data_IF_380223217675
#
_entry.id   IF_380223217675
#
_cell.length_a   1.000
_cell.length_b   1.000
_cell.length_c   1.000
_cell.angle_alpha   90.00
_cell.angle_beta   90.00
_cell.angle_gamma   90.00
#
_symmetry.space_group_name_H-M   'P 1'
#
loop_
_entity.id
_entity.type
_entity.pdbx_description
1 polymer ?
#
# COMPACT_ATOMS: atom_id res chain seq x y z
N UNK A 1 -20.93 -4.44 27.85
CA UNK A 1 -20.09 -3.67 26.80
C UNK A 1 -20.55 -4.10 25.82
N UNK A 2 -21.43 -3.05 24.78
CA UNK A 2 -21.26 -3.30 23.22
C UNK A 2 -20.39 -4.00 22.61
N UNK A 3 -20.28 -5.46 22.13
CA UNK A 3 -19.05 -5.46 21.42
C UNK A 3 -19.25 -4.67 19.99
N UNK A 4 -18.08 -3.96 19.62
CA UNK A 4 -18.31 -3.05 18.36
C UNK A 4 -17.75 -3.72 17.70
N UNK A 5 -18.79 -4.30 16.74
CA UNK A 5 -18.30 -5.46 15.60
C UNK A 5 -17.68 -4.84 14.85
N UNK A 6 -16.16 -4.84 14.35
CA UNK A 6 -14.94 -4.21 13.87
C UNK A 6 -15.47 -4.71 12.04
N UNK A 7 -15.63 -3.67 11.53
CA UNK A 7 -16.11 -4.04 9.75
C UNK A 7 -14.52 -4.43 9.09
N UNK A 8 -14.41 -5.72 9.05
CA UNK A 8 -13.08 -5.93 8.72
C UNK A 8 -12.64 -5.61 7.12
N UNK A 9 -13.98 -5.15 6.77
CA UNK A 9 -13.43 -5.39 5.24
C UNK A 9 -12.98 -3.40 5.49
N UNK A 10 -13.38 -2.60 6.17
CA UNK A 10 -12.81 -1.30 6.24
C UNK A 10 -11.70 -1.21 6.37
N UNK A 11 -11.59 -2.09 7.53
CA UNK A 11 -10.23 -2.39 8.19
C UNK A 11 -8.96 -2.50 6.97
N UNK A 12 -9.47 -3.73 6.59
CA UNK A 12 -8.29 -3.74 5.25
C UNK A 12 -8.14 -3.10 3.95
N UNK A 13 -9.45 -2.85 4.05
CA UNK A 13 -8.84 -1.15 2.67
C UNK A 13 -8.38 0.16 3.42
N UNK A 14 -8.00 0.15 4.75
CA UNK A 14 -7.41 1.44 5.83
C UNK A 14 -5.63 0.95 5.65
N UNK A 15 -6.04 -0.59 5.94
CA UNK A 15 -4.72 -1.00 6.00
C UNK A 15 -4.13 -0.83 4.81
N UNK A 16 -4.00 -1.33 3.83
CA UNK A 16 -3.49 -1.32 2.35
C UNK A 16 -3.00 -0.07 2.68
N UNK A 17 -4.11 1.10 2.48
CA UNK A 17 -3.80 2.52 2.38
C UNK A 17 -3.06 3.34 2.93
N UNK A 18 -3.00 2.56 4.23
CA UNK A 18 -1.44 3.66 5.19
C UNK A 18 -0.07 3.03 4.93
N UNK A 19 -0.18 1.53 4.57
CA UNK A 19 0.77 0.53 4.11
C UNK A 19 1.42 1.16 2.77
N UNK A 20 0.75 0.96 1.63
CA UNK A 20 1.19 1.55 0.19
C UNK A 20 1.05 2.70 -0.30
N UNK A 21 0.45 3.39 0.48
CA UNK A 21 0.00 5.04 0.67
C UNK A 21 1.69 5.89 1.24
N UNK A 22 1.67 5.29 2.35
CA UNK A 22 2.61 5.36 3.26
C UNK A 22 4.18 5.10 2.71
N UNK A 23 4.13 3.89 1.62
CA UNK A 23 5.24 3.72 1.36
C UNK A 23 5.48 4.68 -0.14
N UNK A 24 4.32 5.01 -0.92
CA UNK A 24 4.33 5.49 -2.19
C UNK A 24 5.10 7.38 -1.88
N UNK A 25 4.16 7.78 -0.35
CA UNK A 25 4.84 9.03 -0.26
C UNK A 25 6.09 8.73 0.17
N UNK A 26 7.03 8.26 1.19
CA UNK A 26 8.06 7.76 1.30
C UNK A 26 8.87 8.12 -0.17
N UNK A 27 9.15 7.40 -0.71
CA UNK A 27 9.69 7.60 -2.11
C UNK A 27 9.05 8.76 -3.08
N UNK A 28 8.36 9.47 -2.50
CA UNK A 28 8.33 10.95 -3.30
C UNK A 28 8.88 12.16 -2.13
N UNK A 29 8.90 11.73 -1.04
CA UNK A 29 9.44 12.91 -0.19
C UNK A 29 11.06 12.73 -0.09
N UNK A 30 11.29 11.07 -0.17
CA UNK A 30 13.07 11.28 0.05
C UNK A 30 13.43 10.65 -1.43
N UNK A 31 12.82 11.16 -2.56
CA UNK A 31 13.05 10.71 -4.17
C UNK A 31 14.28 11.46 -4.48
N UNK A 32 15.29 12.16 -3.78
CA UNK A 32 16.29 13.31 -4.06
C UNK A 32 17.45 12.13 -3.23
N UNK A 33 17.13 11.65 -1.86
CA UNK A 33 17.97 10.47 -1.25
C UNK A 33 18.32 9.54 -2.23
N UNK A 34 16.72 8.81 -2.84
CA UNK A 34 17.20 7.57 -3.72
C UNK A 34 18.11 7.79 -4.68
N UNK A 35 17.67 8.55 -5.65
CA UNK A 35 18.45 9.31 -6.70
C UNK A 35 20.30 9.02 -6.51
N UNK A 36 20.72 10.12 -5.32
CA UNK A 36 21.79 10.16 -5.21
C UNK A 36 22.22 8.91 -4.42
N UNK A 37 21.78 8.44 -3.69
CA UNK A 37 22.20 7.05 -2.91
C UNK A 37 22.60 6.00 -3.63
N UNK A 38 21.31 5.44 -4.90
CA UNK A 38 21.46 4.30 -5.33
C UNK A 38 20.72 4.55 -6.92
N UNK A 39 20.24 5.53 -7.17
CA UNK A 39 20.24 5.53 -8.96
C UNK A 39 18.43 5.89 -9.27
N UNK A 40 18.22 6.75 -10.17
CA UNK A 40 16.86 6.49 -10.74
C UNK A 40 15.79 6.09 -11.24
N UNK A 41 16.57 4.28 -11.48
CA UNK A 41 16.13 2.83 -12.00
C UNK A 41 15.47 2.61 -10.57
N UNK A 42 16.35 2.70 -9.31
CA UNK A 42 15.85 1.91 -8.37
C UNK A 42 14.91 2.62 -7.43
N UNK A 43 14.52 3.97 -7.60
CA UNK A 43 13.59 4.56 -7.50
C UNK A 43 12.21 4.25 -7.66
N UNK A 44 12.61 4.17 -9.26
CA UNK A 44 11.40 3.52 -10.29
C UNK A 44 10.94 1.97 -9.81
N UNK A 45 11.96 1.24 -9.60
CA UNK A 45 11.53 -0.13 -8.93
C UNK A 45 10.61 -0.07 -7.90
N UNK A 46 11.26 0.57 -6.78
CA UNK A 46 10.68 1.04 -5.54
C UNK A 46 8.96 1.69 -5.47
N UNK A 47 8.87 2.50 -6.64
CA UNK A 47 7.43 3.14 -6.95
C UNK A 47 6.53 1.68 -7.67
N UNK A 48 7.50 0.84 -8.22
CA UNK A 48 6.32 0.08 -9.09
C UNK A 48 6.23 -1.47 -8.27
N UNK A 49 6.98 -1.44 -7.26
CA UNK A 49 6.44 -2.30 -6.36
C UNK A 49 5.48 -2.25 -5.57
N UNK A 50 5.75 -0.64 -4.74
CA UNK A 50 4.63 -0.28 -4.02
C UNK A 50 2.89 -0.27 -4.76
N UNK A 51 3.04 0.00 -5.95
CA UNK A 51 2.36 0.65 -6.68
C UNK A 51 1.34 -0.97 -6.97
N UNK A 52 2.47 -1.99 -7.25
CA UNK A 52 1.92 -3.23 -8.05
C UNK A 52 1.23 -3.78 -6.47
N UNK A 53 2.14 -3.76 -5.24
CA UNK A 53 1.81 -4.40 -4.38
C UNK A 53 0.26 -3.99 -3.66
N UNK A 54 0.05 -2.83 -4.05
CA UNK A 54 -1.31 -2.27 -3.80
C UNK A 54 -2.30 -2.94 -4.40
N UNK A 55 -2.37 -2.79 -5.86
CA UNK A 55 -3.53 -3.58 -6.99
C UNK A 55 -3.03 -5.10 -6.19
N UNK A 56 -1.85 -5.74 -5.98
CA UNK A 56 -2.61 -7.02 -5.78
C UNK A 56 -3.42 -7.27 -4.53
N UNK A 57 -3.04 -6.72 -3.25
CA UNK A 57 -3.90 -6.12 -1.88
C UNK A 57 -5.19 -5.86 -2.55
N UNK A 58 -5.53 -5.01 -2.98
CA UNK A 58 -6.96 -4.67 -3.09
C UNK A 58 -7.78 -5.27 -4.17
N UNK A 59 -6.90 -6.29 -4.66
CA UNK A 59 -7.33 -7.63 -6.13
C UNK A 59 -7.91 -8.36 -4.50
N UNK A 60 -7.34 -9.45 -3.65
CA UNK A 60 -7.16 -9.77 -2.97
C UNK A 60 -8.51 -9.77 -1.48
N UNK A 61 -8.63 -7.83 -1.32
CA UNK A 61 -8.94 -7.84 -0.30
C UNK A 61 -11.00 -7.70 -1.45
N UNK A 62 -10.50 -6.98 -2.99
CA UNK A 62 -12.02 -7.69 -3.33
C UNK A 62 -12.45 -8.78 -3.50
N UNK A 63 -11.47 -9.97 -3.81
CA UNK A 63 -11.85 -11.65 -4.11
C UNK A 63 -12.38 -11.40 -2.57
N UNK A 64 -11.45 -11.64 -1.69
CA UNK A 64 -12.18 -12.38 -0.42
C UNK A 64 -13.68 -11.90 0.16
N UNK A 65 -14.08 -10.35 -0.30
CA UNK A 65 -15.53 -10.04 -0.31
C UNK A 65 -16.73 -10.87 -0.94
N UNK A 66 -16.09 -11.22 -2.49
CA UNK A 66 -17.22 -11.57 -3.13
C UNK A 66 -16.89 -13.07 -2.93
N UNK A 67 -16.61 -13.65 -1.89
CA UNK A 67 -16.80 -15.10 -1.24
C UNK A 67 -17.13 -15.24 0.18
N UNK A 68 -17.57 -13.96 0.42
CA UNK A 68 -18.37 -14.10 1.71
C UNK A 68 -19.76 -13.63 1.02
#
# INVERSE_FOLDING_TARGET
MEATTVNTEKLLYMIGFIIFGGMFLSSIIDANFYIEEYSPARLLEFRLFAGGGAIVYYALVFLMKRKQ
#
